data_IF_748764541429
#
_entry.id   IF_748764541429
#
_cell.length_a   1.000
_cell.length_b   1.000
_cell.length_c   1.000
_cell.angle_alpha   90.00
_cell.angle_beta   90.00
_cell.angle_gamma   90.00
#
_symmetry.space_group_name_H-M   'P 1'
#
loop_
_entity.id
_entity.type
_entity.pdbx_description
1 polymer ?
#
# COMPACT_ATOMS: atom_id res chain seq x y z
N UNK A 1 -21.31 -4.81 -4.46
CA UNK A 1 -20.79 -5.79 -3.91
C UNK A 1 -20.95 -4.77 -2.36
N UNK A 2 -21.07 -5.57 -1.25
CA UNK A 2 -20.78 -5.03 0.07
C UNK A 2 -19.71 -5.55 0.42
N UNK A 3 -18.86 -4.60 1.19
CA UNK A 3 -16.91 -4.34 1.15
C UNK A 3 -17.03 -3.72 3.11
N UNK A 4 -16.66 -4.11 3.32
CA UNK A 4 -15.91 -3.83 5.27
C UNK A 4 -14.63 -4.14 5.15
N UNK A 5 -13.77 -3.26 5.67
CA UNK A 5 -12.17 -2.90 5.64
C UNK A 5 -12.22 -2.36 7.29
N UNK A 6 -11.30 -3.68 7.76
CA UNK A 6 -11.23 -3.19 9.54
C UNK A 6 -9.48 -3.66 9.32
N UNK A 7 -8.75 -2.64 9.58
CA UNK A 7 -7.27 -2.52 9.81
C UNK A 7 -7.22 -2.08 11.57
N UNK A 8 -6.35 -2.89 11.85
CA UNK A 8 -5.78 -2.44 13.41
C UNK A 8 -3.86 -2.83 13.40
N UNK A 9 -3.17 -1.57 13.57
CA UNK A 9 -1.75 -1.30 13.71
C UNK A 9 -1.45 -1.42 15.03
N UNK A 10 -0.14 -1.51 15.52
CA UNK A 10 0.32 -1.60 16.78
C UNK A 10 2.20 -1.03 16.15
N UNK A 11 2.68 0.14 16.73
CA UNK A 11 3.60 0.37 16.10
C UNK A 11 4.51 1.31 17.31
N UNK A 12 6.13 1.19 16.62
CA UNK A 12 6.72 1.59 17.77
C UNK A 12 7.79 2.81 16.70
N UNK A 13 8.66 3.67 17.26
CA UNK A 13 9.72 4.86 16.68
C UNK A 13 11.06 4.26 17.99
N UNK A 14 11.98 3.37 17.13
CA UNK A 14 13.02 3.48 18.03
C UNK A 14 14.04 4.58 17.44
N UNK A 15 13.65 5.51 17.88
CA UNK A 15 14.68 7.12 16.90
C UNK A 15 15.48 7.12 18.69
N UNK A 16 15.00 6.54 19.49
CA UNK A 16 15.26 6.70 20.97
C UNK A 16 16.66 6.06 21.17
N UNK A 17 17.01 5.12 20.57
CA UNK A 17 18.00 3.61 20.28
C UNK A 17 19.03 4.50 19.50
N UNK A 18 18.60 4.97 18.16
CA UNK A 18 19.51 5.82 17.50
C UNK A 18 19.05 7.04 16.56
N UNK A 19 19.65 7.74 17.50
CA UNK A 19 18.84 8.92 16.87
C UNK A 19 19.50 9.98 15.82
N UNK A 20 20.41 9.25 15.19
CA UNK A 20 21.01 9.66 14.19
C UNK A 20 20.32 9.24 12.87
N UNK A 21 19.41 8.56 13.08
CA UNK A 21 18.44 8.24 11.92
C UNK A 21 17.56 9.43 11.76
N UNK A 22 17.10 9.33 10.06
CA UNK A 22 15.56 10.14 9.85
C UNK A 22 14.47 9.55 10.36
N UNK A 23 14.45 8.09 10.27
CA UNK A 23 13.47 7.09 10.54
C UNK A 23 14.09 6.01 11.19
N UNK A 24 13.53 4.96 12.19
CA UNK A 24 13.97 3.79 12.50
C UNK A 24 11.99 3.31 12.82
N UNK A 25 11.24 2.71 12.52
CA UNK A 25 10.39 2.41 12.91
C UNK A 25 9.65 0.87 12.74
N UNK A 26 8.99 0.51 13.01
CA UNK A 26 8.84 -1.30 13.11
C UNK A 26 7.12 -1.02 13.70
N UNK A 27 6.31 -1.31 12.55
CA UNK A 27 4.67 -1.74 13.07
C UNK A 27 4.62 -3.28 12.94
N UNK A 28 3.15 -3.20 13.37
CA UNK A 28 2.63 -5.07 13.29
C UNK A 28 1.03 -4.61 13.07
N UNK A 29 0.48 -5.05 11.86
CA UNK A 29 -1.02 -4.87 12.11
C UNK A 29 -1.68 -6.09 11.39
N UNK A 30 -2.97 -6.07 12.00
CA UNK A 30 -4.09 -6.68 11.70
C UNK A 30 -4.64 -6.65 10.64
N UNK A 31 -4.53 -7.19 8.86
CA UNK A 31 -5.30 -6.17 7.82
C UNK A 31 -6.75 -7.45 7.64
N UNK A 32 -7.73 -7.08 7.68
CA UNK A 32 -8.57 -7.73 7.17
C UNK A 32 -10.22 -6.99 6.66
N UNK A 33 -10.83 -8.58 5.12
CA UNK A 33 -11.95 -7.39 5.12
C UNK A 33 -12.90 -8.65 4.97
N UNK A 34 -14.14 -8.56 4.86
CA UNK A 34 -15.46 -8.84 4.53
C UNK A 34 -16.10 -8.26 3.48
N UNK A 35 -15.90 -9.18 2.31
CA UNK A 35 -16.74 -8.69 1.33
C UNK A 35 -17.54 -10.15 0.40
N UNK A 36 -18.73 -9.38 -0.02
CA UNK A 36 -19.63 -9.97 -0.85
C UNK A 36 -20.15 -9.67 -2.27
N UNK A 37 -20.04 -10.49 -3.16
CA UNK A 37 -20.70 -10.34 -4.67
C UNK A 37 -22.15 -10.57 -4.42
N UNK A 38 -23.18 -9.28 -4.70
CA UNK A 38 -24.81 -9.49 -4.59
C UNK A 38 -25.10 -9.90 -5.82
N UNK A 39 -26.21 -10.85 -5.61
CA UNK A 39 -27.23 -11.29 -7.14
C UNK A 39 -28.47 -11.11 -6.45
N UNK A 40 -29.04 -10.75 -7.67
CA UNK A 40 -30.41 -10.73 -7.57
C UNK A 40 -31.26 -12.49 -7.78
N UNK A 41 -31.86 -12.23 -6.24
CA UNK A 41 -32.47 -13.45 -5.78
C UNK A 41 -31.71 -14.80 -5.25
N UNK A 42 -30.80 -13.91 -4.71
CA UNK A 42 -29.67 -15.44 -4.14
C UNK A 42 -29.15 -14.79 -3.02
N UNK A 43 -29.48 -15.40 -1.72
CA UNK A 43 -28.55 -15.15 -0.41
C UNK A 43 -26.94 -15.56 -0.56
N UNK A 44 -26.44 -14.93 -0.83
CA UNK A 44 -24.69 -15.19 -0.65
C UNK A 44 -24.05 -14.74 0.88
N UNK A 45 -23.27 -15.64 1.37
CA UNK A 45 -22.50 -15.22 2.35
C UNK A 45 -21.36 -14.58 2.41
N UNK A 46 -20.98 -13.78 2.99
CA UNK A 46 -19.66 -12.95 2.72
C UNK A 46 -18.33 -13.68 3.01
N UNK A 47 -17.01 -13.59 1.89
CA UNK A 47 -16.04 -13.99 2.50
C UNK A 47 -15.13 -12.84 3.63
N UNK A 48 -14.66 -13.77 4.17
CA UNK A 48 -13.99 -12.67 5.12
C UNK A 48 -12.02 -13.55 4.41
N UNK A 49 -11.39 -12.36 4.93
CA UNK A 49 -10.24 -11.95 4.76
C UNK A 49 -9.28 -11.57 6.19
N UNK A 50 -8.85 -12.71 6.69
CA UNK A 50 -7.64 -11.76 8.13
C UNK A 50 -6.33 -12.18 7.90
N UNK A 51 -5.52 -11.38 7.77
CA UNK A 51 -4.12 -11.44 7.74
C UNK A 51 -3.19 -10.67 8.68
N UNK A 52 -1.91 -10.96 8.56
CA UNK A 52 -1.30 -10.19 9.31
C UNK A 52 -0.08 -9.03 8.35
N UNK A 53 0.35 -8.05 8.80
CA UNK A 53 1.09 -7.23 8.28
C UNK A 53 2.25 -7.17 8.80
N UNK A 54 3.72 -6.99 8.49
CA UNK A 54 4.77 -6.14 8.98
C UNK A 54 5.25 -5.74 8.19
N UNK A 55 5.58 -4.08 9.02
CA UNK A 55 5.81 -2.87 8.04
C UNK A 55 7.64 -2.48 8.81
N UNK A 56 8.79 -2.37 8.20
CA UNK A 56 9.81 -2.29 8.85
C UNK A 56 10.55 -0.59 7.78
N UNK A 57 10.06 0.51 8.51
CA UNK A 57 11.13 1.91 7.81
C UNK A 57 12.27 2.23 8.55
N UNK A 58 13.30 2.39 7.52
CA UNK A 58 14.44 2.92 7.97
C UNK A 58 14.77 4.12 6.96
N UNK A 59 15.56 5.35 7.77
CA UNK A 59 15.96 6.54 6.87
C UNK A 59 17.13 7.24 7.46
N UNK A 60 18.19 7.26 6.71
CA UNK A 60 19.47 8.19 6.89
C UNK A 60 20.20 9.00 5.96
N UNK A 61 19.87 10.75 6.24
CA UNK A 61 20.32 11.10 5.31
C UNK A 61 19.48 11.45 3.76
N UNK A 62 18.19 11.28 3.62
CA UNK A 62 17.25 10.88 2.90
C UNK A 62 17.16 9.67 1.90
N UNK A 63 17.95 9.26 2.36
CA UNK A 63 18.33 7.27 2.09
C UNK A 63 17.19 6.32 2.58
N UNK A 64 16.07 5.57 2.26
CA UNK A 64 15.18 5.25 2.82
C UNK A 64 15.23 3.49 2.51
N UNK A 65 14.77 2.75 3.52
CA UNK A 65 14.56 1.41 3.30
C UNK A 65 13.22 1.25 3.63
N UNK A 66 12.21 0.47 3.03
CA UNK A 66 10.95 0.32 3.84
C UNK A 66 10.57 -1.27 3.25
N UNK A 67 10.47 -2.16 4.16
CA UNK A 67 9.72 -3.37 3.83
C UNK A 67 8.83 -3.53 4.68
N UNK A 68 7.26 -4.05 4.11
CA UNK A 68 6.05 -4.52 4.17
C UNK A 68 5.68 -6.22 3.73
N UNK A 69 5.66 -6.73 4.96
CA UNK A 69 5.46 -7.91 4.31
C UNK A 69 4.02 -8.50 5.21
N UNK A 70 3.22 -9.02 4.50
CA UNK A 70 1.69 -9.78 4.38
C UNK A 70 1.40 -11.03 4.22
N UNK A 71 0.87 -11.52 5.10
CA UNK A 71 0.28 -12.87 4.96
C UNK A 71 -1.07 -12.99 5.54
N UNK A 72 -1.59 -14.02 5.03
CA UNK A 72 -3.00 -13.91 5.36
C UNK A 72 -3.26 -15.58 4.91
N UNK A 73 -4.27 -16.32 5.40
CA UNK A 73 -4.72 -17.77 5.32
C UNK A 73 -5.93 -17.71 3.72
N UNK A 74 -6.41 -16.51 3.99
CA UNK A 74 -7.70 -16.23 2.65
C UNK A 74 -6.86 -15.00 2.29
N UNK A 75 -6.68 -14.90 1.12
CA UNK A 75 -6.32 -13.38 0.10
C UNK A 75 -7.58 -12.20 0.51
N UNK A 76 -6.92 -10.68 0.45
CA UNK A 76 -7.73 -10.12 0.14
C UNK A 76 -8.41 -9.83 -1.27
N UNK A 77 -9.22 -8.80 -1.27
CA UNK A 77 -9.62 -8.67 -3.03
C UNK A 77 -10.11 -10.28 -3.79
N UNK A 78 -11.24 -11.03 -3.05
CA UNK A 78 -11.08 -12.06 -3.57
C UNK A 78 -12.00 -12.33 -4.98
N UNK A 79 -12.63 -11.21 -5.53
CA UNK A 79 -13.52 -10.83 -6.62
C UNK A 79 -12.56 -9.78 -7.69
N UNK A 80 -10.99 -9.74 -7.56
CA UNK A 80 -10.31 -9.08 -8.39
C UNK A 80 -9.82 -8.92 -9.34
N UNK A 81 -9.63 -10.21 -9.55
CA UNK A 81 -9.75 -11.09 -11.27
C UNK A 81 -10.97 -11.34 -12.36
N UNK A 82 -11.84 -11.19 -11.83
CA UNK A 82 -13.05 -10.84 -12.24
C UNK A 82 -13.36 -9.24 -12.36
N UNK A 83 -13.05 -8.38 -11.75
CA UNK A 83 -13.27 -6.96 -11.69
C UNK A 83 -12.70 -6.08 -12.15
N UNK A 84 -11.33 -6.26 -12.39
CA UNK A 84 -9.90 -5.88 -12.66
C UNK A 84 -10.10 -4.76 -14.22
N UNK A 85 -10.88 -5.10 -14.77
CA UNK A 85 -11.53 -4.22 -15.80
C UNK A 85 -12.54 -3.56 -15.90
N UNK A 86 -13.35 -3.74 -15.00
CA UNK A 86 -14.46 -3.29 -14.74
C UNK A 86 -14.79 -1.29 -15.07
N UNK A 87 -13.89 -1.02 -14.54
CA UNK A 87 -13.73 0.32 -14.84
C UNK A 87 -12.96 0.96 -16.09
N UNK A 88 -12.89 -0.20 -16.94
CA UNK A 88 -12.07 -0.13 -18.28
C UNK A 88 -14.05 0.47 -19.43
N UNK A 89 -14.71 0.13 -18.34
CA UNK A 89 -16.18 -0.18 -19.28
C UNK A 89 -17.17 1.05 -19.03
N UNK A 90 -16.62 2.23 -19.83
CA UNK A 90 -17.37 3.57 -19.20
C UNK A 90 -17.85 4.29 -20.54
N UNK A 91 -19.33 4.16 -20.58
CA UNK A 91 -19.85 4.67 -22.07
C UNK A 91 -20.47 6.37 -21.40
N UNK A 92 -20.89 7.04 -22.01
CA UNK A 92 -21.80 8.31 -21.91
C UNK A 92 -23.13 7.98 -20.79
N UNK A 93 -23.59 6.89 -20.50
CA UNK A 93 -24.60 6.86 -19.80
C UNK A 93 -24.20 6.01 -18.56
N UNK A 94 -23.29 5.55 -18.08
CA UNK A 94 -22.60 4.73 -17.60
C UNK A 94 -21.28 4.30 -17.57
N UNK A 95 -20.74 4.76 -16.34
CA UNK A 95 -18.97 4.55 -15.54
C UNK A 95 -19.16 3.81 -14.28
N UNK A 96 -19.03 2.86 -14.10
CA UNK A 96 -18.33 1.83 -13.00
C UNK A 96 -17.73 2.31 -12.30
N UNK A 97 -18.08 2.39 -11.10
CA UNK A 97 -16.84 2.45 -10.19
C UNK A 97 -16.20 1.82 -9.42
N UNK A 98 -14.68 1.71 -9.33
CA UNK A 98 -13.90 1.13 -9.12
C UNK A 98 -14.12 0.14 -7.94
N UNK A 99 -13.78 -0.59 -7.73
CA UNK A 99 -14.64 -2.08 -7.31
C UNK A 99 -13.03 -2.21 -6.58
N UNK A 100 -12.37 -1.71 -6.88
CA UNK A 100 -11.11 -2.12 -6.05
C UNK A 100 -10.27 -1.06 -5.89
N UNK A 101 -9.84 -0.33 -5.19
CA UNK A 101 -8.71 0.68 -5.15
C UNK A 101 -7.50 0.67 -4.33
N UNK A 102 -6.39 0.86 -5.42
CA UNK A 102 -5.42 0.34 -4.72
C UNK A 102 -4.48 -0.41 -5.53
N UNK A 103 -3.57 -0.85 -4.88
CA UNK A 103 -2.19 -1.75 -6.03
C UNK A 103 -2.62 -3.20 -5.32
N UNK A 104 -2.89 -4.06 -6.43
CA UNK A 104 -4.01 -5.75 -6.44
C UNK A 104 -3.35 -6.47 -5.41
N UNK A 105 -1.80 -6.13 -4.64
CA UNK A 105 -1.27 -6.77 -4.50
C UNK A 105 -0.98 -8.04 -3.01
N UNK A 106 -2.36 -7.92 -2.37
CA UNK A 106 -3.29 -7.90 -1.09
C UNK A 106 -4.30 -9.67 -1.48
N UNK A 107 -4.30 -9.33 -2.66
CA UNK A 107 -4.95 -10.90 -3.12
C UNK A 107 -4.09 -11.94 -3.31
N UNK A 108 -2.74 -11.89 -3.12
CA UNK A 108 -1.52 -13.40 -2.86
C UNK A 108 -1.84 -13.13 -1.34
N UNK A 109 -2.10 -14.47 -0.98
CA UNK A 109 -1.46 -14.83 0.75
C UNK A 109 -0.37 -14.63 1.26
N UNK A 110 0.90 -14.32 0.30
CA UNK A 110 1.71 -14.04 0.79
C UNK A 110 2.51 -12.89 -0.12
N UNK A 111 3.11 -11.21 0.53
CA UNK A 111 3.34 -10.79 -0.21
C UNK A 111 4.50 -9.92 0.42
N UNK A 112 5.50 -9.58 -0.31
CA UNK A 112 6.22 -8.92 -0.14
C UNK A 112 6.72 -7.38 -0.77
N UNK A 113 6.39 -6.53 -0.20
CA UNK A 113 7.56 -5.31 -0.73
C UNK A 113 8.47 -4.36 -0.18
N UNK A 114 9.27 -4.39 -0.97
CA UNK A 114 10.86 -4.04 -0.78
C UNK A 114 10.84 -2.64 -1.18
N UNK A 115 10.95 -1.41 -0.46
CA UNK A 115 11.23 -0.24 -1.63
C UNK A 115 12.53 0.29 -1.16
N UNK A 116 13.11 0.84 -2.05
CA UNK A 116 14.77 1.45 -1.66
C UNK A 116 14.40 2.58 -2.12
N UNK A 117 13.94 4.30 -1.29
CA UNK A 117 13.89 5.48 -1.96
C UNK A 117 15.17 6.39 -1.41
N UNK A 118 14.70 7.57 -2.09
CA UNK A 118 15.38 8.73 -1.82
C UNK A 118 15.05 9.86 -1.77
N UNK A 119 14.71 10.65 -0.79
CA UNK A 119 13.89 11.66 -0.65
C UNK A 119 14.49 12.76 -0.36
N UNK A 120 14.71 13.76 -1.19
CA UNK A 120 15.35 15.06 -0.83
C UNK A 120 14.02 16.00 -0.06
N UNK A 121 14.28 16.87 0.59
CA UNK A 121 13.51 18.23 0.63
C UNK A 121 13.71 18.93 1.42
N UNK A 122 13.81 20.23 1.04
CA UNK A 122 13.68 21.71 1.25
C UNK A 122 12.16 22.24 1.98
N UNK A 123 12.35 23.62 2.54
CA UNK A 123 11.29 24.04 3.28
C UNK A 123 9.86 24.08 2.59
N UNK A 124 10.31 24.37 1.24
CA UNK A 124 8.93 24.41 0.13
C UNK A 124 8.68 23.33 -0.84
N UNK A 125 9.49 22.37 -0.99
CA UNK A 125 9.66 21.01 -1.85
C UNK A 125 10.02 20.30 -1.74
N UNK A 126 9.65 18.36 -1.58
CA UNK A 126 10.32 17.22 -1.70
C UNK A 126 10.00 16.28 -2.66
N UNK A 127 10.63 15.44 -3.14
CA UNK A 127 11.35 15.04 -4.30
C UNK A 127 12.16 13.44 -3.71
N UNK A 128 10.70 12.34 -3.91
CA UNK A 128 10.77 11.12 -3.61
C UNK A 128 11.17 10.26 -4.43
N UNK A 129 11.77 9.84 -4.99
CA UNK A 129 12.15 8.14 -5.89
C UNK A 129 11.87 6.86 -4.95
N UNK A 130 11.53 6.31 -5.37
CA UNK A 130 10.95 5.32 -4.99
C UNK A 130 11.78 4.04 -6.33
N UNK A 131 12.07 2.45 -5.57
CA UNK A 131 12.43 1.73 -6.51
C UNK A 131 11.85 0.70 -5.65
N UNK A 132 10.96 0.25 -6.06
CA UNK A 132 9.95 -0.79 -5.20
C UNK A 132 9.67 -2.14 -5.88
N UNK A 133 10.42 -3.58 -5.39
CA UNK A 133 10.16 -4.37 -5.85
C UNK A 133 9.02 -5.38 -4.83
N UNK A 134 8.06 -6.10 -5.53
CA UNK A 134 6.92 -6.61 -5.32
C UNK A 134 7.18 -8.06 -5.27
N UNK A 135 7.01 -8.84 -4.46
CA UNK A 135 6.68 -10.54 -4.82
C UNK A 135 5.71 -10.92 -3.96
N UNK A 136 5.49 -12.09 -4.84
CA UNK A 136 3.66 -12.20 -4.15
C UNK A 136 3.56 -13.85 -4.37
N UNK A 137 3.00 -14.90 -3.52
CA UNK A 137 2.64 -15.90 -3.77
C UNK A 137 1.70 -16.37 -3.43
N UNK A 138 0.61 -17.31 -4.14
CA UNK A 138 -0.72 -17.74 -3.65
C UNK A 138 -0.56 -19.02 -2.98
N UNK A 139 -0.57 -18.81 -1.14
CA UNK A 139 -0.52 -19.90 -0.31
C UNK A 139 0.73 -19.41 0.23
N UNK A 140 0.64 -20.95 1.14
CA UNK A 140 1.48 -21.52 1.96
C UNK A 140 1.96 -22.36 1.72
N UNK A 141 1.77 -23.20 0.44
CA UNK A 141 2.43 -24.32 -0.28
C UNK A 141 3.46 -23.93 -0.77
N UNK A 142 5.04 -24.53 -0.81
CA UNK A 142 6.15 -23.94 -1.21
C UNK A 142 5.89 -25.17 -2.38
N UNK A 143 5.16 -25.26 -2.90
CA UNK A 143 4.89 -25.55 -4.42
C UNK A 143 4.48 -24.34 -5.44
N UNK A 144 4.42 -23.39 -5.40
CA UNK A 144 3.64 -22.62 -6.27
C UNK A 144 4.70 -21.60 -6.00
N UNK A 145 4.99 -20.75 -7.35
CA UNK A 145 6.22 -19.94 -7.30
C UNK A 145 5.82 -18.79 -7.15
N UNK A 146 6.95 -17.90 -6.95
CA UNK A 146 6.81 -16.32 -6.21
C UNK A 146 6.44 -15.82 -8.25
N UNK A 147 5.80 -14.93 -7.93
CA UNK A 147 5.31 -14.08 -8.93
C UNK A 147 6.24 -12.40 -8.15
N UNK A 148 7.03 -11.86 -9.27
CA UNK A 148 7.73 -10.58 -8.39
C UNK A 148 7.44 -9.74 -9.82
N UNK A 149 7.54 -8.57 -9.69
CA UNK A 149 7.46 -6.98 -10.51
C UNK A 149 8.03 -6.10 -9.86
N UNK A 150 8.50 -5.17 -10.58
CA UNK A 150 8.82 -3.96 -10.05
C UNK A 150 8.12 -2.62 -10.46
N UNK A 151 8.73 -1.61 -10.09
CA UNK A 151 7.77 -0.06 -9.96
C UNK A 151 9.23 0.94 -9.68
N UNK A 152 8.79 1.86 -10.28
CA UNK A 152 9.70 2.87 -10.56
C UNK A 152 8.80 4.32 -10.12
N UNK A 153 8.63 4.91 -9.57
CA UNK A 153 7.69 6.20 -9.02
C UNK A 153 8.61 7.33 -8.54
N UNK A 154 8.15 8.41 -9.27
CA UNK A 154 8.96 10.02 -8.27
C UNK A 154 7.65 10.30 -7.51
N UNK A 155 7.56 10.86 -6.81
CA UNK A 155 6.87 11.79 -6.06
C UNK A 155 6.90 13.42 -5.32
N UNK A 156 6.47 14.27 -6.13
CA UNK A 156 7.07 15.73 -5.88
C UNK A 156 5.73 16.21 -5.54
N UNK A 157 5.97 17.05 -4.33
CA UNK A 157 4.95 17.79 -3.00
C UNK A 157 6.07 18.64 -3.05
N UNK A 158 5.13 19.71 -3.31
CA UNK A 158 4.99 21.43 -3.44
C UNK A 158 4.10 22.14 -2.39
N UNK A 159 4.77 22.87 -1.80
CA UNK A 159 4.33 24.02 -0.91
C UNK A 159 4.15 25.45 -1.06
N UNK A 160 3.49 25.66 -1.91
CA UNK A 160 3.48 27.16 -2.41
C UNK A 160 3.46 28.49 -1.72
N UNK A 161 2.41 27.93 -0.34
CA UNK A 161 2.14 29.02 0.64
C UNK A 161 3.85 29.63 1.19
N UNK A 162 4.75 28.11 1.87
CA UNK A 162 6.54 28.19 2.42
C UNK A 162 7.08 29.09 1.62
N UNK A 163 6.96 28.48 -0.11
CA UNK A 163 7.67 29.50 -0.96
C UNK A 163 7.58 30.41 -0.76
N UNK A 164 5.85 31.23 -1.09
CA UNK A 164 5.48 32.78 -0.98
C UNK A 164 5.84 33.29 -0.17
N UNK A 165 5.75 33.01 1.16
CA UNK A 165 6.73 33.06 2.15
C UNK A 165 8.30 33.29 2.31
N UNK A 166 9.06 32.66 1.97
CA UNK A 166 9.97 32.71 1.56
C UNK A 166 10.20 33.70 0.38
N UNK A 167 9.99 34.06 -0.36
CA UNK A 167 10.06 35.21 -1.53
C UNK A 167 9.47 36.07 -0.66
N UNK A 168 8.70 36.49 -0.27
CA UNK A 168 8.30 37.55 0.42
C UNK A 168 9.24 38.12 1.99
N UNK A 169 9.50 37.60 2.14
CA UNK A 169 10.59 37.73 3.53
C UNK A 169 12.09 38.03 3.10
N UNK A 170 12.07 38.06 1.90
CA UNK A 170 13.72 38.30 1.31
C UNK A 170 13.89 39.91 0.71
N UNK A 171 12.66 40.32 0.36
CA UNK A 171 12.57 41.58 0.81
C UNK A 171 12.13 42.31 1.94
#
# INVERSE_FOLDING_TARGET
MDRLYFNAYIGTSLLDIAPFMEKLNASFGMVSESSRLRQLHKNVPFMNSVGGQFDVEIQYKGFGIHNLFYFAKTPEMPFYNQYQYVEMYCTPSYCPTPIYRGVPFFQANLYNRFDLYYNWKNDFASVRINFVLNAMRGGFDRSLPWSESYQVYMTVAFDPYNLINKIARKK
#
